data_IF_309192615688
#
_entry.id   IF_309192615688
#
_cell.length_a   1.000
_cell.length_b   1.000
_cell.length_c   1.000
_cell.angle_alpha   90.00
_cell.angle_beta   90.00
_cell.angle_gamma   90.00
#
_symmetry.space_group_name_H-M   'P 1'
#
loop_
_entity.id
_entity.type
_entity.pdbx_description
1 polymer ?
#
# COMPACT_ATOMS: atom_id res chain seq x y z
N UNK A 1 9.94 21.35 4.43
CA UNK A 1 8.78 20.90 4.87
C UNK A 1 8.60 20.63 6.51
N UNK A 2 7.30 21.32 6.99
CA UNK A 2 6.80 20.99 8.16
C UNK A 2 6.58 19.49 8.43
N UNK A 3 6.60 19.76 9.81
CA UNK A 3 6.37 18.16 10.48
C UNK A 3 5.05 17.36 10.38
N UNK A 4 4.10 18.71 10.31
CA UNK A 4 2.52 18.55 10.28
C UNK A 4 2.43 18.33 8.77
N UNK A 5 2.85 18.53 7.67
CA UNK A 5 2.84 18.40 5.98
C UNK A 5 3.62 17.13 6.19
N UNK A 6 4.36 16.14 6.64
CA UNK A 6 4.70 15.04 6.93
C UNK A 6 4.38 13.97 7.49
N UNK A 7 3.53 14.45 8.38
CA UNK A 7 2.50 13.49 9.18
C UNK A 7 1.23 13.30 8.68
N UNK A 8 0.69 14.39 7.57
CA UNK A 8 -0.43 14.76 6.58
C UNK A 8 -0.01 13.28 5.58
N UNK A 9 0.96 13.43 4.57
CA UNK A 9 1.46 12.71 3.93
C UNK A 9 1.72 11.26 4.28
N UNK A 10 2.25 10.54 5.36
CA UNK A 10 2.12 9.37 5.93
C UNK A 10 0.66 9.20 6.07
N UNK A 11 -0.42 10.14 6.77
CA UNK A 11 -1.39 9.53 6.77
C UNK A 11 -2.22 8.84 5.84
N UNK A 12 -1.91 9.90 4.65
CA UNK A 12 -2.40 9.34 2.99
C UNK A 12 -1.93 8.37 2.67
N UNK A 13 -0.73 8.02 2.77
CA UNK A 13 0.26 7.01 2.46
C UNK A 13 -0.71 5.66 2.87
N UNK A 14 -0.60 5.64 4.43
CA UNK A 14 -1.90 4.71 5.65
C UNK A 14 -3.26 4.69 4.98
N UNK A 15 -3.59 5.60 4.26
CA UNK A 15 -5.25 5.50 3.52
C UNK A 15 -5.17 4.96 2.35
N UNK A 16 -3.95 5.19 1.56
CA UNK A 16 -4.49 4.79 0.21
C UNK A 16 -3.95 2.90 0.14
N UNK A 17 -2.49 2.48 1.11
CA UNK A 17 -2.74 1.19 1.46
C UNK A 17 -3.95 0.50 1.80
N UNK A 18 -4.35 0.93 2.34
CA UNK A 18 -5.42 -0.12 3.32
C UNK A 18 -6.37 -0.01 2.07
N UNK A 19 -6.95 1.24 1.75
CA UNK A 19 -7.74 0.95 0.33
C UNK A 19 -7.43 0.08 -0.83
N UNK A 20 -6.45 0.06 -1.26
CA UNK A 20 -5.52 -1.21 -2.26
C UNK A 20 -5.37 -2.11 -1.45
N UNK A 21 -5.17 -2.83 -0.53
CA UNK A 21 -5.51 -3.95 0.64
C UNK A 21 -6.97 -4.48 0.05
N UNK A 22 -7.63 -3.68 0.27
CA UNK A 22 -8.82 -4.20 0.08
C UNK A 22 -9.67 -4.41 -1.14
N UNK A 23 -9.08 -3.61 -2.40
CA UNK A 23 -9.41 -3.83 -3.44
C UNK A 23 -8.34 -5.02 -4.16
N UNK A 24 -7.07 -5.12 -3.39
CA UNK A 24 -6.54 -6.70 -3.18
C UNK A 24 -7.52 -7.55 -3.07
N UNK A 25 -7.94 -7.85 -2.03
CA UNK A 25 -8.78 -8.95 -1.62
C UNK A 25 -10.01 -9.16 -2.34
N UNK A 26 -10.87 -8.08 -3.02
CA UNK A 26 -11.89 -8.60 -3.66
C UNK A 26 -11.33 -8.61 -5.35
N UNK A 27 -10.41 -8.38 -5.31
CA UNK A 27 -9.84 -8.89 -7.07
C UNK A 27 -9.79 -10.09 -6.72
N UNK A 28 -9.16 -11.05 -5.68
CA UNK A 28 -8.60 -12.08 -5.11
C UNK A 28 -10.11 -12.99 -5.22
N UNK A 29 -11.08 -12.35 -4.19
CA UNK A 29 -12.06 -12.94 -4.44
C UNK A 29 -12.66 -13.29 -5.84
N UNK A 30 -13.18 -12.10 -6.47
CA UNK A 30 -13.70 -12.42 -7.80
C UNK A 30 -13.11 -13.01 -8.56
N UNK A 31 -11.83 -13.40 -8.50
CA UNK A 31 -10.45 -14.41 -9.73
C UNK A 31 -10.97 -15.77 -9.31
N UNK A 32 -11.52 -15.94 -7.90
CA UNK A 32 -11.92 -17.47 -7.67
C UNK A 32 -13.12 -17.89 -8.06
N UNK A 33 -13.87 -17.00 -8.60
CA UNK A 33 -15.19 -17.53 -9.06
C UNK A 33 -15.36 -17.81 -10.72
N UNK A 34 -13.97 -17.72 -11.06
CA UNK A 34 -13.77 -17.40 -12.63
C UNK A 34 -12.83 -18.43 -13.26
N UNK A 35 -12.69 -18.82 -14.97
CA UNK A 35 -12.44 -19.97 -15.26
C UNK A 35 -10.74 -19.36 -15.01
N UNK A 36 -10.07 -20.61 -15.55
CA UNK A 36 -8.39 -20.58 -14.68
C UNK A 36 -7.46 -19.51 -15.22
N UNK A 37 -8.00 -19.07 -16.68
CA UNK A 37 -7.00 -17.97 -17.02
C UNK A 37 -7.15 -16.85 -16.35
N UNK A 38 -8.39 -16.24 -16.42
CA UNK A 38 -8.57 -15.29 -15.30
C UNK A 38 -8.41 -15.43 -13.86
N UNK A 39 -8.56 -16.58 -13.48
CA UNK A 39 -8.01 -16.81 -12.05
C UNK A 39 -6.64 -16.27 -11.36
N UNK A 40 -5.86 -16.56 -12.86
CA UNK A 40 -4.25 -16.92 -12.37
C UNK A 40 -3.90 -15.12 -12.59
N UNK A 41 -4.66 -14.41 -13.52
CA UNK A 41 -4.34 -13.00 -13.97
C UNK A 41 -4.87 -12.42 -12.56
N UNK A 42 -6.56 -12.18 -12.09
CA UNK A 42 -6.59 -11.93 -10.71
C UNK A 42 -5.69 -11.99 -9.53
N UNK A 43 -4.98 -13.33 -9.57
CA UNK A 43 -4.40 -13.76 -8.04
C UNK A 43 -3.19 -12.68 -8.42
N UNK A 44 -2.32 -13.01 -9.75
CA UNK A 44 -1.37 -11.64 -10.26
C UNK A 44 -1.32 -10.50 -9.95
N UNK A 45 -2.46 -9.60 -10.37
CA UNK A 45 -2.77 -8.61 -10.01
C UNK A 45 -2.98 -8.22 -8.46
N UNK A 46 -3.90 -9.43 -7.78
CA UNK A 46 -4.28 -9.11 -6.34
C UNK A 46 -2.80 -9.24 -5.97
N UNK A 47 -2.28 -9.73 -5.91
CA UNK A 47 -0.22 -10.00 -5.19
C UNK A 47 0.31 -8.88 -5.66
N UNK A 48 0.48 -8.26 -6.65
CA UNK A 48 1.38 -7.26 -7.14
C UNK A 48 0.69 -6.17 -6.49
N UNK A 49 -1.05 -5.75 -6.07
CA UNK A 49 -1.26 -4.39 -5.64
C UNK A 49 -1.15 -5.07 -3.85
N UNK A 50 -1.04 -6.06 -3.71
CA UNK A 50 -0.60 -5.93 -1.86
C UNK A 50 0.56 -5.89 -1.79
N UNK A 51 1.78 -6.76 -2.91
CA UNK A 51 2.84 -6.40 -2.46
C UNK A 51 3.55 -4.65 -2.39
N UNK A 52 2.64 -4.28 -3.40
CA UNK A 52 2.79 -2.52 -3.20
C UNK A 52 2.63 -1.91 -2.10
N UNK A 53 0.94 -2.21 -1.88
CA UNK A 53 0.61 -1.92 -0.33
C UNK A 53 1.89 -1.61 0.74
N UNK A 54 2.59 -3.22 1.06
CA UNK A 54 3.01 -3.56 2.14
C UNK A 54 4.24 -2.79 1.76
N UNK A 55 5.02 -2.25 0.40
CA UNK A 55 6.07 -1.53 0.77
C UNK A 55 5.84 -0.55 0.79
N UNK A 56 4.97 0.43 0.33
CA UNK A 56 4.36 2.15 0.38
C UNK A 56 3.76 1.77 2.51
N UNK A 57 3.46 0.82 3.06
CA UNK A 57 3.00 1.10 4.29
C UNK A 57 4.70 0.84 5.04
N UNK A 58 5.49 0.13 4.64
CA UNK A 58 6.94 -0.28 5.14
C UNK A 58 8.09 1.31 4.93
N UNK A 59 7.91 1.75 3.15
CA UNK A 59 8.42 3.11 3.14
C UNK A 59 8.09 4.38 3.47
N UNK A 60 6.92 4.81 3.82
CA UNK A 60 6.58 5.93 4.81
C UNK A 60 7.18 6.28 5.77
N UNK A 61 6.76 5.27 6.88
CA UNK A 61 7.15 5.32 7.69
C UNK A 61 8.62 5.70 8.05
N UNK A 62 9.44 4.86 7.40
CA UNK A 62 10.66 4.48 7.48
C UNK A 62 11.19 5.88 6.42
N UNK A 63 10.52 6.95 5.65
CA UNK A 63 11.12 7.95 5.20
C UNK A 63 10.42 9.20 6.58
N UNK A 64 9.80 9.39 6.89
CA UNK A 64 9.52 10.06 8.29
C UNK A 64 9.91 10.11 9.34
N UNK A 65 10.56 8.50 9.84
CA UNK A 65 11.79 8.91 10.71
C UNK A 65 13.15 9.45 10.34
N UNK A 66 13.24 8.89 9.02
CA UNK A 66 14.94 9.16 8.60
C UNK A 66 14.58 11.02 8.38
N UNK A 67 13.52 11.79 7.84
CA UNK A 67 13.22 13.40 8.27
C UNK A 67 13.27 13.31 9.20
N UNK A 68 12.91 12.89 10.34
CA UNK A 68 12.57 13.18 11.95
C UNK A 68 14.30 13.90 12.16
N UNK A 69 15.37 12.38 11.64
CA UNK A 69 16.36 12.76 12.53
C UNK A 69 17.39 13.22 11.45
N UNK A 70 17.03 13.71 10.06
CA UNK A 70 17.56 14.64 9.61
C UNK A 70 17.21 16.15 9.91
N UNK A 71 16.49 16.44 9.92
CA UNK A 71 15.52 18.16 10.75
C UNK A 71 15.73 18.39 12.01
N UNK A 72 16.58 17.32 12.58
CA UNK A 72 16.97 17.31 14.37
C UNK A 72 15.99 17.62 15.44
N UNK A 73 15.11 17.07 15.68
CA UNK A 73 15.19 16.53 17.04
C UNK A 73 16.67 16.81 17.52
#
# INVERSE_FOLDING_TARGET
MSIVTLALLLLAEVLVAIILIGVSIEICSYGWKKSNGVKYSCLFLSLLLGTASILGLLAAPAYFFIQLIEKGL
#
